data_IF_014919481960
#
_entry.id   IF_014919481960
#
_cell.length_a   1.000
_cell.length_b   1.000
_cell.length_c   1.000
_cell.angle_alpha   90.00
_cell.angle_beta   90.00
_cell.angle_gamma   90.00
#
_symmetry.space_group_name_H-M   'P 1'
#
loop_
_entity.id
_entity.type
_entity.pdbx_description
1 polymer ?
#
# COMPACT_ATOMS: atom_id res chain seq x y z
N UNK A 1 9.71 7.65 19.14
CA UNK A 1 9.80 8.78 18.33
C UNK A 1 8.92 9.45 17.85
N UNK A 2 8.89 10.63 18.59
CA UNK A 2 7.59 11.64 19.24
C UNK A 2 8.03 12.77 18.48
N UNK A 3 7.20 13.40 17.64
CA UNK A 3 7.12 15.08 17.11
C UNK A 3 6.67 15.00 15.77
N UNK A 4 6.64 13.66 14.75
CA UNK A 4 5.63 14.23 13.77
C UNK A 4 6.90 14.21 12.48
N UNK A 5 8.07 13.80 12.68
CA UNK A 5 9.37 14.42 11.66
C UNK A 5 9.30 13.03 10.75
N UNK A 6 9.01 11.90 11.29
CA UNK A 6 8.87 10.50 10.30
C UNK A 6 7.64 9.63 10.09
N UNK A 7 7.30 9.50 8.78
CA UNK A 7 6.06 8.91 7.86
C UNK A 7 6.39 7.89 8.64
N UNK A 8 5.68 6.79 9.35
CA UNK A 8 5.67 5.28 8.96
C UNK A 8 4.26 5.56 7.60
N UNK A 9 5.07 3.74 7.36
CA UNK A 9 3.80 3.17 6.13
C UNK A 9 4.55 1.44 6.30
N UNK A 10 3.16 1.51 6.84
CA UNK A 10 3.17 -0.63 6.17
C UNK A 10 2.87 -1.23 5.03
N UNK A 11 3.31 -1.71 4.08
CA UNK A 11 3.19 -2.66 2.92
C UNK A 11 2.29 -3.31 3.00
N UNK A 12 0.63 -3.46 2.57
CA UNK A 12 -0.33 -3.68 3.06
C UNK A 12 -0.46 -4.74 1.86
N UNK A 13 -1.10 -4.04 0.64
CA UNK A 13 -0.84 -4.56 -0.46
C UNK A 13 -2.49 -5.60 -0.97
N UNK A 14 -2.71 -6.46 0.02
CA UNK A 14 -4.14 -7.10 0.09
C UNK A 14 -4.97 -6.97 1.14
N UNK A 15 -5.99 -7.54 1.54
CA UNK A 15 -6.79 -7.89 2.39
C UNK A 15 -6.74 -9.96 2.83
N UNK A 16 -6.43 -10.41 1.77
CA UNK A 16 -6.24 -11.73 1.81
C UNK A 16 -4.97 -11.97 2.47
N UNK A 17 -4.83 -13.06 3.89
CA UNK A 17 -3.72 -13.52 4.51
C UNK A 17 -2.73 -14.30 3.54
N UNK A 18 -3.67 -15.35 2.81
CA UNK A 18 -2.84 -15.90 1.98
C UNK A 18 -2.15 -15.28 0.96
N UNK A 19 -2.54 -14.88 0.65
CA UNK A 19 -1.67 -13.75 -1.25
C UNK A 19 -1.03 -13.07 -0.53
N UNK A 20 -0.93 -12.03 0.59
CA UNK A 20 0.01 -11.61 1.34
C UNK A 20 1.16 -12.42 1.64
N UNK A 21 0.90 -13.76 2.33
CA UNK A 21 2.17 -14.56 2.22
C UNK A 21 2.97 -14.64 1.33
N UNK A 22 2.12 -15.12 0.09
CA UNK A 22 2.55 -15.29 -1.07
C UNK A 22 3.43 -13.84 -2.04
N UNK A 23 3.10 -12.81 -1.46
CA UNK A 23 3.98 -11.65 -2.44
C UNK A 23 4.74 -11.20 -0.99
N UNK A 24 4.81 -11.09 0.27
CA UNK A 24 5.71 -10.96 0.68
C UNK A 24 6.02 -12.31 1.68
N UNK A 25 7.18 -12.57 1.24
CA UNK A 25 7.41 -14.26 1.23
C UNK A 25 8.84 -13.95 2.92
N UNK A 26 8.16 -13.13 3.52
CA UNK A 26 9.63 -12.91 5.32
C UNK A 26 8.93 -12.30 6.10
N UNK A 27 9.39 -12.67 7.35
CA UNK A 27 8.46 -12.49 8.95
C UNK A 27 8.26 -11.08 8.53
N UNK A 28 6.42 -10.81 9.12
CA UNK A 28 6.32 -9.90 8.72
C UNK A 28 5.33 -9.61 10.19
N UNK A 29 4.30 -8.44 10.52
CA UNK A 29 3.34 -8.63 11.10
C UNK A 29 1.66 -8.47 10.74
N UNK A 30 1.08 -8.98 11.37
CA UNK A 30 -0.37 -9.47 10.92
C UNK A 30 -1.06 -7.58 10.96
N UNK A 31 -2.50 -7.49 11.09
CA UNK A 31 -2.84 -6.51 10.97
C UNK A 31 -3.29 -5.91 12.33
N UNK A 32 -3.49 -6.93 13.29
CA UNK A 32 -3.76 -7.07 15.18
C UNK A 32 -2.66 -6.22 15.43
N UNK A 33 -1.05 -6.96 15.44
CA UNK A 33 0.78 -6.31 15.19
C UNK A 33 0.72 -4.72 14.79
N UNK A 34 -0.09 -4.84 13.66
CA UNK A 34 0.39 -3.46 13.18
C UNK A 34 -0.37 -2.19 13.64
N UNK A 35 -2.17 -2.43 14.00
CA UNK A 35 -2.63 -1.83 14.89
C UNK A 35 -1.99 -1.29 16.14
N UNK A 36 -1.69 -2.71 16.92
CA UNK A 36 -1.34 -2.56 18.07
C UNK A 36 -0.18 -1.24 18.65
N UNK A 37 0.37 -1.59 17.32
CA UNK A 37 1.97 -0.78 17.24
C UNK A 37 1.51 1.06 17.16
N UNK A 38 0.66 0.84 15.43
CA UNK A 38 0.17 2.21 15.33
C UNK A 38 -0.25 3.01 16.31
N UNK A 39 -1.48 2.78 17.21
CA UNK A 39 -2.23 3.35 18.04
C UNK A 39 -1.11 3.86 19.43
N UNK A 40 -0.37 2.73 19.73
CA UNK A 40 0.74 3.34 19.95
C UNK A 40 1.85 4.34 19.73
N UNK A 41 2.14 4.18 18.55
CA UNK A 41 2.70 5.04 17.81
C UNK A 41 2.50 6.67 17.33
N UNK A 42 1.02 6.81 17.01
CA UNK A 42 0.58 8.16 16.91
C UNK A 42 0.61 8.92 17.49
N UNK A 43 0.86 10.11 17.77
CA UNK A 43 0.53 11.12 18.89
C UNK A 43 -0.36 11.84 18.29
N UNK A 44 -1.14 12.63 18.82
CA UNK A 44 -2.28 13.93 18.31
C UNK A 44 -1.33 14.92 17.69
N UNK A 45 -1.39 15.06 16.78
CA UNK A 45 -0.76 16.65 15.82
C UNK A 45 0.05 15.76 15.02
N UNK A 46 0.76 14.39 14.86
CA UNK A 46 1.33 13.46 13.71
C UNK A 46 0.68 13.47 12.05
N UNK A 47 1.40 13.35 11.46
CA UNK A 47 0.80 12.81 10.47
C UNK A 47 0.55 10.88 10.62
N UNK A 48 -0.60 10.85 10.33
CA UNK A 48 -1.33 9.59 9.82
C UNK A 48 -0.59 8.28 9.45
N UNK A 49 -0.30 7.09 9.85
CA UNK A 49 0.08 6.10 9.15
C UNK A 49 -0.61 5.61 7.91
N UNK A 50 0.41 5.28 7.02
CA UNK A 50 0.29 5.06 5.96
C UNK A 50 0.30 3.52 5.52
N UNK A 51 -1.10 2.79 5.05
CA UNK A 51 -1.19 1.53 4.59
C UNK A 51 -1.44 1.80 3.71
N UNK A 52 0.11 1.32 2.68
CA UNK A 52 0.23 1.02 1.02
C UNK A 52 -0.30 -0.14 0.82
N UNK A 53 -0.76 -0.26 -0.37
CA UNK A 53 -1.50 -0.45 -1.26
C UNK A 53 -1.02 -0.83 -2.69
N UNK A 54 -0.32 -1.51 -2.99
CA UNK A 54 0.31 -1.94 -4.58
C UNK A 54 -0.77 -2.66 -5.01
N UNK A 55 -1.94 -1.88 -5.86
CA UNK A 55 -2.91 -2.81 -6.24
C UNK A 55 -3.07 -3.83 -7.17
N UNK A 56 -3.42 -4.55 -6.99
CA UNK A 56 -3.15 -5.90 -8.44
C UNK A 56 -4.18 -6.61 -8.29
N UNK A 57 -4.83 -7.12 -9.70
CA UNK A 57 -6.25 -7.71 -10.39
C UNK A 57 -6.96 -8.34 -9.82
N UNK A 58 -5.73 -9.47 -8.82
CA UNK A 58 -6.15 -11.11 -8.65
C UNK A 58 -5.95 -11.15 -6.50
N UNK A 59 -5.86 -10.00 -6.99
CA UNK A 59 -5.47 -9.20 -5.07
C UNK A 59 -6.19 -7.89 -4.10
N UNK A 60 -7.18 -9.35 -4.00
CA UNK A 60 -8.74 -8.24 -3.35
C UNK A 60 -8.13 -7.73 -1.95
N UNK A 61 -8.91 -6.62 -2.03
CA UNK A 61 -8.50 -5.10 -1.49
C UNK A 61 -9.80 -4.83 -0.98
N UNK A 62 -9.97 -5.02 0.23
CA UNK A 62 -11.29 -5.15 0.75
C UNK A 62 -11.60 -3.69 1.94
N UNK A 63 -12.16 -2.82 1.77
CA UNK A 63 -12.01 -1.42 2.63
C UNK A 63 -12.62 -1.79 4.11
N UNK A 64 -13.44 -2.98 4.13
CA UNK A 64 -14.46 -3.10 5.33
C UNK A 64 -13.78 -3.81 5.93
N UNK A 65 -12.49 -5.35 5.59
CA UNK A 65 -11.80 -5.72 6.07
C UNK A 65 -10.79 -4.69 6.92
N UNK A 66 -10.58 -3.99 6.15
CA UNK A 66 -8.90 -2.77 6.57
C UNK A 66 -10.25 -2.10 7.76
N UNK A 67 -10.94 -1.53 7.88
CA UNK A 67 -11.81 -0.57 8.47
C UNK A 67 -12.04 -1.52 10.20
N UNK A 68 -12.22 -3.06 9.88
CA UNK A 68 -12.34 -3.58 11.05
C UNK A 68 -10.73 -4.04 12.05
N UNK A 69 -9.98 -3.40 11.89
CA UNK A 69 -8.86 -3.61 11.93
C UNK A 69 -7.60 -2.28 12.17
N UNK A 70 -8.08 -1.08 11.26
CA UNK A 70 -7.36 0.13 11.13
C UNK A 70 -8.42 1.09 11.69
N UNK A 71 -8.12 2.28 12.75
CA UNK A 71 -8.76 3.42 13.02
C UNK A 71 -8.53 4.26 11.69
N UNK A 72 -9.74 4.64 10.77
CA UNK A 72 -9.16 5.84 10.10
C UNK A 72 -8.78 7.34 10.62
N UNK A 73 -8.63 7.51 12.13
CA UNK A 73 -8.55 8.86 12.27
C UNK A 73 -6.61 8.49 13.24
N UNK A 74 -6.35 7.41 12.93
CA UNK A 74 -4.91 7.29 13.31
C UNK A 74 -4.26 6.52 11.61
N UNK A 75 -5.22 5.98 10.87
CA UNK A 75 -4.26 5.28 9.54
C UNK A 75 -4.88 6.22 8.50
N UNK A 76 -4.13 6.34 7.17
CA UNK A 76 -4.52 6.95 5.80
C UNK A 76 -4.06 5.71 5.06
N UNK A 77 -5.03 5.31 3.58
CA UNK A 77 -4.66 4.41 2.73
C UNK A 77 -4.18 5.14 1.80
N UNK A 78 -2.97 4.22 1.41
CA UNK A 78 -2.43 4.63 -0.48
C UNK A 78 -2.44 3.66 -0.94
N UNK A 79 -2.43 4.27 -2.15
CA UNK A 79 -3.20 3.26 -3.57
C UNK A 79 -2.27 3.70 -4.74
N UNK A 80 -1.35 2.54 -5.37
CA UNK A 80 -0.58 2.47 -6.17
C UNK A 80 -0.80 1.69 -7.39
N UNK A 81 -0.61 1.66 -8.79
CA UNK A 81 -0.40 1.31 -9.59
C UNK A 81 0.79 0.21 -9.17
N UNK A 82 1.01 -1.52 -9.65
CA UNK A 82 2.35 -2.25 -9.66
C UNK A 82 2.92 -1.38 -10.54
N UNK A 83 4.74 -1.42 -9.69
CA UNK A 83 5.82 -1.14 -10.55
C UNK A 83 6.06 -2.17 -11.26
N UNK A 84 6.66 -2.20 -12.56
CA UNK A 84 7.19 -3.14 -13.10
C UNK A 84 8.07 -3.88 -12.56
N UNK A 85 8.74 -4.53 -11.59
CA UNK A 85 9.21 -4.71 -11.20
C UNK A 85 9.94 -6.72 -11.34
N UNK A 86 11.01 -7.84 -11.47
CA UNK A 86 10.98 -8.71 -11.79
C UNK A 86 9.84 -9.57 -10.92
N UNK A 87 9.98 -9.66 -9.54
CA UNK A 87 8.73 -9.89 -8.56
C UNK A 87 7.25 -10.21 -9.42
N UNK A 88 6.95 -8.75 -9.87
CA UNK A 88 5.91 -8.62 -10.62
C UNK A 88 5.77 -9.42 -11.90
N UNK A 89 6.65 -9.62 -12.58
CA UNK A 89 6.66 -10.18 -13.58
C UNK A 89 7.12 -11.89 -13.39
N UNK A 90 7.75 -12.49 -12.48
CA UNK A 90 7.96 -13.71 -11.98
C UNK A 90 6.63 -14.55 -11.62
N UNK A 91 5.64 -13.37 -10.90
CA UNK A 91 4.63 -14.13 -10.43
C UNK A 91 2.86 -13.06 -11.54
N UNK A 92 3.44 -13.25 -12.47
CA UNK A 92 2.37 -12.76 -13.39
C UNK A 92 1.27 -11.81 -12.83
N UNK A 93 1.74 -11.00 -12.42
CA UNK A 93 1.02 -10.23 -11.21
C UNK A 93 0.38 -8.62 -12.45
N UNK A 94 -1.03 -8.63 -12.44
CA UNK A 94 -1.30 -7.77 -13.62
C UNK A 94 -1.72 -6.29 -12.94
N UNK A 95 -1.45 -5.13 -12.16
CA UNK A 95 -2.19 -4.20 -12.15
C UNK A 95 -3.34 -3.88 -12.36
N UNK A 96 -4.00 -3.45 -10.74
CA UNK A 96 -5.69 -3.14 -10.68
C UNK A 96 -5.87 -1.52 -11.42
N UNK A 97 -4.54 -1.14 -11.00
CA UNK A 97 -4.85 0.52 -11.25
C UNK A 97 -3.81 1.18 -12.39
N UNK A 98 -4.49 1.54 -13.50
CA UNK A 98 -4.19 1.96 -14.92
C UNK A 98 -3.24 2.84 -14.52
N UNK A 99 -1.47 3.52 -14.45
CA UNK A 99 -1.50 4.36 -14.31
C UNK A 99 -1.96 6.06 -15.54
N UNK A 100 -2.15 5.61 -16.69
CA UNK A 100 -2.95 5.83 -17.50
C UNK A 100 -4.51 6.32 -17.64
N UNK A 101 -5.01 5.69 -17.25
CA UNK A 101 -6.53 5.89 -16.85
C UNK A 101 -6.81 4.99 -15.54
N UNK A 102 -6.21 6.25 -14.19
CA UNK A 102 -6.39 6.60 -13.19
C UNK A 102 -7.69 6.58 -12.76
N UNK A 103 -8.79 6.36 -13.36
CA UNK A 103 -10.17 7.09 -13.15
C UNK A 103 -10.72 5.05 -12.85
N UNK A 104 -10.22 4.24 -13.00
CA UNK A 104 -10.20 2.80 -12.84
C UNK A 104 -10.20 2.36 -11.68
N UNK A 105 -9.06 3.02 -10.70
CA UNK A 105 -9.26 3.20 -9.05
C UNK A 105 -10.44 4.50 -8.40
N UNK A 106 -11.13 5.01 -9.13
CA UNK A 106 -11.91 6.29 -8.60
C UNK A 106 -13.21 4.62 -7.13
N UNK A 107 -13.28 4.30 -7.80
CA UNK A 107 -14.46 3.19 -7.02
C UNK A 107 -13.90 2.71 -5.89
N UNK A 108 -12.58 2.27 -5.90
CA UNK A 108 -11.88 1.35 -4.78
C UNK A 108 -11.63 2.66 -3.72
N UNK A 109 -11.54 3.91 -4.52
CA UNK A 109 -10.53 5.06 -3.70
C UNK A 109 -12.10 5.75 -2.99
N UNK A 110 -13.33 5.68 -3.41
CA UNK A 110 -14.54 6.34 -2.39
C UNK A 110 -14.30 4.89 -2.00
N UNK A 111 -14.62 3.68 -1.96
CA UNK A 111 -15.28 3.04 -1.05
C UNK A 111 -14.40 3.10 0.17
N UNK A 112 -13.09 3.21 0.16
CA UNK A 112 -12.06 3.59 1.31
C UNK A 112 -12.73 5.02 1.89
N UNK A 113 -12.90 5.72 1.18
CA UNK A 113 -13.13 7.39 1.64
C UNK A 113 -14.94 7.30 2.66
N UNK A 114 -15.50 6.24 2.11
CA UNK A 114 -17.13 5.69 2.53
C UNK A 114 -16.69 4.98 3.93
N UNK A 115 -15.73 4.67 4.48
CA UNK A 115 -15.40 3.99 5.66
C UNK A 115 -14.36 4.89 6.44
N UNK A 116 -13.96 6.42 5.61
CA UNK A 116 -13.48 7.05 7.08
C UNK A 116 -12.33 7.22 6.40
N UNK A 117 -11.47 6.58 5.52
CA UNK A 117 -10.28 6.64 5.63
C UNK A 117 -10.29 7.97 4.38
N UNK A 118 -8.89 9.06 4.77
CA UNK A 118 -8.03 9.55 3.93
C UNK A 118 -7.41 8.49 2.92
N UNK A 119 -7.60 8.93 1.84
CA UNK A 119 -7.25 8.00 0.66
C UNK A 119 -6.42 8.85 -0.19
N UNK A 120 -5.43 8.20 -0.79
CA UNK A 120 -4.30 8.96 -1.57
C UNK A 120 -4.05 8.34 -2.75
N UNK A 121 -5.03 8.24 -3.92
CA UNK A 121 -4.24 7.79 -5.36
C UNK A 121 -2.17 8.55 -5.49
N UNK A 122 -1.55 7.68 -5.63
CA UNK A 122 -0.42 7.70 -6.09
C UNK A 122 0.29 7.09 -7.33
N UNK A 123 0.06 7.89 -8.33
CA UNK A 123 0.77 7.43 -9.72
C UNK A 123 1.72 8.37 -10.23
N UNK A 124 2.92 6.82 -9.72
CA UNK A 124 4.30 8.05 -10.08
C UNK A 124 4.52 8.41 -11.23
N UNK A 125 6.01 8.92 -12.12
CA UNK A 125 6.10 9.31 -12.41
C UNK A 125 6.32 8.90 -14.02
N UNK A 126 5.65 8.70 -14.89
CA UNK A 126 5.24 7.71 -16.10
C UNK A 126 7.16 7.25 -16.56
N UNK A 127 7.47 8.45 -16.42
CA UNK A 127 9.04 8.95 -17.36
C UNK A 127 9.72 8.08 -16.43
N UNK A 128 10.02 7.92 -15.16
CA UNK A 128 10.67 7.06 -14.39
C UNK A 128 10.58 5.62 -14.45
N UNK A 129 9.41 5.22 -15.11
CA UNK A 129 9.14 3.83 -15.52
C UNK A 129 10.20 3.24 -16.34
N UNK A 130 10.20 4.21 -17.49
CA UNK A 130 10.77 4.32 -18.73
C UNK A 130 12.26 3.75 -18.44
N UNK A 131 13.26 4.33 -17.52
CA UNK A 131 14.64 4.41 -17.46
C UNK A 131 14.76 3.42 -16.16
N UNK A 132 13.97 2.83 -15.56
CA UNK A 132 13.98 1.52 -14.04
C UNK A 132 14.50 2.20 -12.90
N UNK A 133 14.65 3.78 -13.09
CA UNK A 133 14.64 4.12 -11.44
C UNK A 133 13.88 4.09 -9.99
N UNK A 134 13.06 3.07 -9.96
CA UNK A 134 11.71 3.23 -9.52
C UNK A 134 12.17 2.10 -8.13
N UNK A 135 11.81 2.71 -6.74
CA UNK A 135 12.58 2.13 -5.53
C UNK A 135 11.86 0.35 -5.44
N UNK A 136 11.48 -0.16 -6.69
CA UNK A 136 11.58 -1.84 -6.61
C UNK A 136 12.63 -2.39 -7.20
N UNK A 137 13.33 -1.45 -8.19
CA UNK A 137 14.26 -2.59 -9.26
C UNK A 137 16.09 -1.86 -8.43
N UNK A 138 15.93 -1.59 -7.40
CA UNK A 138 17.53 -0.87 -6.99
C UNK A 138 17.91 -2.14 -6.57
N UNK A 139 17.90 -3.89 -6.89
CA UNK A 139 18.84 -4.60 -6.43
C UNK A 139 18.97 -5.53 -7.54
N UNK A 140 19.62 -5.17 -8.74
CA UNK A 140 20.50 -6.07 -9.05
C UNK A 140 21.72 -5.61 -10.04
N UNK A 141 22.30 -4.44 -9.14
CA UNK A 141 23.89 -3.95 -9.95
C UNK A 141 25.12 -4.26 -8.94
N UNK A 142 25.34 -5.88 -8.39
CA UNK A 142 26.78 -5.88 -8.25
C UNK A 142 26.64 -7.24 -7.54
N UNK A 143 27.05 -8.22 -8.95
CA UNK A 143 27.20 -9.83 -8.61
C UNK A 143 28.18 -10.12 -10.08
#
# INVERSE_FOLDING_TARGET
YSGGHFQLQFSIHTTDSGKRDKIIPVKKWGFEEITKYGERFFESGDRKITLNFAAAKDYEIEPKIIREYFNPEFFLIKLTPLNPTNNVRKNNLVSFIDPYEPETASGLVESFRSYGFDTILSIGEIEENMIGSNCGQFVSCFG
#
